data_IF_830055960292
#
_entry.id   IF_830055960292
#
_cell.length_a   1.000
_cell.length_b   1.000
_cell.length_c   1.000
_cell.angle_alpha   90.00
_cell.angle_beta   90.00
_cell.angle_gamma   90.00
#
_symmetry.space_group_name_H-M   'P 1'
#
loop_
_entity.id
_entity.type
_entity.pdbx_description
1 polymer ?
#
# COMPACT_ATOMS: atom_id res chain seq x y z
N UNK A 1 -2.78 1.47 20.53
CA UNK A 1 -1.71 0.56 19.72
C UNK A 1 -1.90 0.75 17.90
N UNK A 2 -1.50 0.81 17.08
CA UNK A 2 -2.44 0.91 15.50
C UNK A 2 -3.05 -0.48 15.21
N UNK A 3 -4.14 -0.54 15.18
CA UNK A 3 -5.36 -1.09 14.48
C UNK A 3 -4.93 -2.69 14.32
N UNK A 4 -4.71 -3.44 14.94
CA UNK A 4 -4.38 -4.92 14.50
C UNK A 4 -5.11 -5.27 13.32
N UNK A 5 -4.94 -5.18 12.35
CA UNK A 5 -5.49 -4.99 10.91
C UNK A 5 -6.24 -6.63 11.34
N UNK A 6 -7.53 -6.52 11.28
CA UNK A 6 -8.25 -7.90 11.51
C UNK A 6 -7.91 -8.89 10.45
N UNK A 7 -8.35 -10.34 10.59
CA UNK A 7 -7.89 -10.95 9.33
C UNK A 7 -8.97 -10.93 8.51
N UNK A 8 -10.20 -11.30 8.83
CA UNK A 8 -11.17 -10.41 7.76
C UNK A 8 -10.92 -9.07 6.56
N UNK A 9 -10.53 -7.80 6.93
CA UNK A 9 -10.30 -6.82 6.42
C UNK A 9 -8.85 -7.15 5.71
N UNK A 10 -7.83 -8.17 6.19
CA UNK A 10 -6.62 -9.00 4.93
C UNK A 10 -7.24 -9.68 4.03
N UNK A 11 -8.46 -10.75 4.33
CA UNK A 11 -8.70 -11.31 3.45
C UNK A 11 -9.60 -10.61 2.39
N UNK A 12 -10.65 -9.93 2.68
CA UNK A 12 -11.21 -8.91 1.38
C UNK A 12 -10.15 -7.93 0.83
N UNK A 13 -8.97 -7.66 1.35
CA UNK A 13 -7.83 -6.51 0.30
C UNK A 13 -7.40 -7.70 -0.56
N UNK A 14 -7.22 -8.85 -0.32
CA UNK A 14 -6.38 -10.08 -1.33
C UNK A 14 -8.13 -9.99 -2.14
N UNK A 15 -8.83 -10.51 -1.53
CA UNK A 15 -9.92 -10.90 -2.99
C UNK A 15 -9.86 -9.82 -3.90
N UNK A 16 -10.17 -8.73 -3.45
CA UNK A 16 -10.92 -7.28 -4.32
C UNK A 16 -9.30 -7.36 -5.19
N UNK A 17 -7.76 -7.25 -4.72
CA UNK A 17 -6.72 -6.87 -5.14
C UNK A 17 -5.96 -8.07 -5.76
N UNK A 18 -6.09 -8.94 -5.35
CA UNK A 18 -5.10 -10.18 -5.58
C UNK A 18 -5.86 -10.93 -6.37
N UNK A 19 -7.62 -11.29 -6.32
CA UNK A 19 -8.26 -12.09 -7.63
C UNK A 19 -8.48 -13.07 -6.46
N UNK A 20 -7.78 -13.10 -4.99
CA UNK A 20 -8.09 -13.90 -4.65
C UNK A 20 -7.64 -13.79 -3.13
N UNK A 21 -8.47 -14.53 -1.96
CA UNK A 21 -7.59 -14.69 -0.78
C UNK A 21 -6.24 -15.30 -0.67
N UNK A 22 -6.57 -16.58 -1.34
CA UNK A 22 -4.89 -17.27 -1.25
C UNK A 22 -4.02 -16.48 -2.00
N UNK A 23 -4.14 -15.49 -2.67
CA UNK A 23 -2.90 -15.00 -3.12
C UNK A 23 -2.57 -14.02 -3.12
N UNK A 24 -1.63 -14.39 -1.64
CA UNK A 24 -1.07 -13.24 -0.55
C UNK A 24 0.06 -12.66 -1.58
N UNK A 25 1.01 -13.32 -2.19
CA UNK A 25 1.92 -13.72 -2.54
C UNK A 25 1.97 -12.35 -4.32
N UNK A 26 0.84 -11.92 -4.51
CA UNK A 26 0.66 -10.90 -5.84
C UNK A 26 1.17 -9.15 -5.05
N UNK A 27 1.88 -8.55 -5.94
CA UNK A 27 2.50 -7.40 -5.75
C UNK A 27 1.20 -6.24 -5.83
N UNK A 28 -0.07 -6.21 -6.40
CA UNK A 28 -1.33 -5.61 -6.17
C UNK A 28 -2.08 -6.09 -5.17
N UNK A 29 -2.04 -7.31 -4.16
CA UNK A 29 -2.86 -7.54 -2.96
C UNK A 29 -1.55 -6.86 -1.73
N UNK A 30 -0.06 -7.10 -2.23
CA UNK A 30 0.34 -6.30 -1.57
C UNK A 30 0.65 -4.61 -1.25
N UNK A 31 0.18 -3.89 -2.20
CA UNK A 31 0.68 -2.75 -2.46
C UNK A 31 -0.96 -2.62 -1.59
N UNK A 32 -2.22 -2.78 -1.96
CA UNK A 32 -3.38 -2.20 -1.42
C UNK A 32 -3.22 -2.68 0.29
N UNK A 33 -2.58 -3.59 0.44
CA UNK A 33 -2.51 -4.18 1.74
C UNK A 33 -1.60 -2.79 2.95
N UNK A 34 -0.44 -2.71 2.44
CA UNK A 34 0.80 -1.41 2.61
C UNK A 34 -0.87 -0.15 3.27
N UNK A 35 -1.03 0.03 1.39
CA UNK A 35 -1.44 1.84 1.43
C UNK A 35 -2.90 1.81 2.55
N UNK A 36 -3.65 0.44 2.68
CA UNK A 36 -4.58 0.26 3.93
C UNK A 36 -4.03 1.04 5.14
N UNK A 37 -2.68 0.45 5.59
CA UNK A 37 -1.57 0.04 6.43
C UNK A 37 -1.52 1.61 6.87
N UNK A 38 -0.97 2.52 5.79
CA UNK A 38 -0.16 3.57 5.58
C UNK A 38 -1.25 4.66 5.99
N UNK A 39 -2.49 4.84 5.57
CA UNK A 39 -3.78 5.15 5.74
C UNK A 39 -3.94 5.41 7.35
N UNK A 40 -4.01 4.26 7.68
CA UNK A 40 -4.04 3.77 9.61
C UNK A 40 -3.23 4.89 10.30
N UNK A 41 -1.82 4.60 9.78
CA UNK A 41 -0.82 5.10 10.63
C UNK A 41 -0.92 6.21 10.00
N UNK A 42 -1.06 6.95 9.19
CA UNK A 42 -0.76 8.37 8.77
C UNK A 42 -2.21 9.16 9.73
N UNK A 43 -3.71 8.36 9.67
CA UNK A 43 -4.46 9.17 10.80
C UNK A 43 -3.81 9.08 12.23
N UNK A 44 -3.75 7.98 12.79
CA UNK A 44 -2.90 8.09 14.33
C UNK A 44 -2.01 8.91 14.38
N UNK A 45 -0.78 9.16 13.65
CA UNK A 45 -0.23 10.37 14.13
C UNK A 45 -0.35 11.51 13.57
N UNK A 46 -2.04 12.06 12.94
CA UNK A 46 -2.43 13.49 13.12
C UNK A 46 -2.43 13.52 14.60
N UNK A 47 -2.83 12.38 15.55
CA UNK A 47 -3.54 12.65 16.83
C UNK A 47 -1.81 12.65 17.65
N UNK A 48 -1.09 11.76 16.89
CA UNK A 48 -0.31 11.67 17.84
C UNK A 48 1.71 12.07 17.73
N UNK A 49 1.47 13.61 17.02
CA UNK A 49 2.65 14.33 16.37
C UNK A 49 4.31 13.73 17.16
N UNK A 50 4.11 13.58 18.44
CA UNK A 50 5.74 12.79 18.63
C UNK A 50 5.70 11.82 18.78
N UNK A 51 4.72 10.83 18.29
CA UNK A 51 5.42 9.73 17.81
C UNK A 51 5.99 9.07 16.76
N UNK A 52 7.66 9.47 17.28
CA UNK A 52 8.70 9.65 15.96
C UNK A 52 9.04 8.14 15.95
N UNK A 53 8.72 7.20 16.50
CA UNK A 53 9.08 5.65 16.29
C UNK A 53 8.25 4.97 15.44
N UNK A 54 6.65 5.66 15.33
CA UNK A 54 5.58 5.11 14.30
C UNK A 54 5.97 5.62 13.06
N UNK A 55 6.20 6.98 13.01
CA UNK A 55 6.36 7.76 12.08
C UNK A 55 7.66 6.90 11.27
N UNK A 56 9.02 6.68 11.26
CA UNK A 56 9.87 5.83 11.16
C UNK A 56 9.07 4.60 10.34
N UNK A 57 8.71 3.74 11.05
CA UNK A 57 7.88 2.82 10.62
C UNK A 57 6.67 2.86 9.35
N UNK A 58 6.41 4.12 9.30
CA UNK A 58 5.74 4.64 8.42
C UNK A 58 6.29 5.16 7.26
N UNK A 59 7.64 5.36 7.03
CA UNK A 59 8.14 5.36 6.24
C UNK A 59 8.92 4.41 5.39
N UNK A 60 8.93 3.69 6.05
CA UNK A 60 10.21 2.43 5.44
C UNK A 60 8.47 1.71 4.97
N UNK A 61 7.34 1.49 5.34
CA UNK A 61 5.82 0.97 4.72
C UNK A 61 6.51 1.85 3.04
N UNK A 62 6.32 3.11 3.58
CA UNK A 62 6.28 3.99 2.07
C UNK A 62 7.10 4.05 0.91
N UNK A 63 8.28 3.53 1.41
CA UNK A 63 9.26 3.79 0.72
C UNK A 63 9.22 1.76 0.26
N UNK A 64 8.44 0.71 0.92
CA UNK A 64 8.41 -0.34 0.64
C UNK A 64 7.35 -0.64 -0.76
N UNK A 65 6.26 -0.15 -0.87
CA UNK A 65 5.34 0.50 -1.33
C UNK A 65 5.76 0.77 -2.99
N UNK A 66 6.17 1.66 -2.52
CA UNK A 66 7.18 2.48 -3.77
C UNK A 66 8.28 1.76 -4.66
N UNK A 67 8.41 1.04 -4.25
CA UNK A 67 9.60 -0.36 -4.26
C UNK A 67 8.76 -1.22 -5.85
N UNK A 68 7.62 -1.94 -4.68
CA UNK A 68 6.84 -3.00 -5.36
C UNK A 68 6.12 -2.11 -6.94
N UNK A 69 5.47 -1.07 -6.51
CA UNK A 69 4.82 -0.56 -7.61
C UNK A 69 5.80 -0.09 -8.98
N UNK A 70 7.40 0.12 -8.39
CA UNK A 70 8.21 0.61 -9.35
C UNK A 70 8.37 -0.92 -10.03
N UNK A 71 8.33 -2.04 -8.82
CA UNK A 71 8.74 -3.37 -9.62
C UNK A 71 7.56 -3.79 -11.20
N UNK A 72 5.88 -3.21 -10.27
CA UNK A 72 5.21 -3.67 -11.55
C UNK A 72 5.15 -2.82 -12.53
N UNK A 73 5.15 -1.65 -12.32
CA UNK A 73 5.33 -0.71 -13.37
C UNK A 73 6.31 -1.09 -14.86
N UNK A 74 7.24 -1.83 -14.48
CA UNK A 74 8.59 -1.94 -15.21
C UNK A 74 7.71 -3.56 -15.90
N UNK A 75 7.27 -4.60 -15.04
CA UNK A 75 6.59 -5.63 -15.29
C UNK A 75 4.94 -5.41 -16.25
N UNK A 76 4.61 -4.71 -16.20
CA UNK A 76 3.07 -4.28 -16.43
C UNK A 76 2.56 -3.23 -16.52
N UNK A 77 2.51 -2.30 -17.43
CA UNK A 77 2.84 -1.03 -17.04
C UNK A 77 1.12 -0.25 -16.93
N UNK A 78 0.28 -1.33 -17.83
CA UNK A 78 -1.32 -1.33 -17.72
C UNK A 78 -1.55 -1.22 -16.25
N UNK A 79 -1.47 -2.66 -15.31
CA UNK A 79 -1.62 -2.83 -14.38
C UNK A 79 -0.92 -1.95 -13.39
N UNK A 80 0.29 -1.46 -13.53
CA UNK A 80 0.60 -0.25 -12.42
C UNK A 80 -0.52 0.61 -12.42
N UNK A 81 -1.09 1.46 -13.75
CA UNK A 81 -1.99 2.18 -14.29
C UNK A 81 -3.33 1.80 -13.47
N UNK A 82 -3.73 0.81 -13.54
CA UNK A 82 -5.16 0.55 -13.14
C UNK A 82 -5.09 0.36 -11.45
N UNK A 83 -3.80 -0.17 -11.18
CA UNK A 83 -3.26 -0.33 -9.24
C UNK A 83 -3.58 1.20 -8.55
N UNK A 84 -2.69 2.04 -9.49
CA UNK A 84 -2.80 3.39 -8.55
C UNK A 84 -3.87 4.50 -8.63
N UNK A 85 -4.72 3.84 -9.74
CA UNK A 85 -6.39 4.31 -10.54
C UNK A 85 -6.74 3.95 -9.34
N UNK A 86 -7.09 2.68 -8.58
CA UNK A 86 -8.25 1.61 -7.81
C UNK A 86 -7.58 2.56 -6.42
N UNK A 87 -6.87 2.74 -6.22
CA UNK A 87 -6.32 2.93 -4.37
C UNK A 87 -5.70 4.40 -4.76
N UNK A 88 -5.90 4.92 -5.62
CA UNK A 88 -5.87 6.69 -5.26
C UNK A 88 -4.20 7.09 -4.98
N UNK A 89 -3.70 6.19 -5.39
CA UNK A 89 -2.00 6.32 -5.25
C UNK A 89 -1.60 7.80 -6.47
N UNK A 90 -0.60 8.84 -5.64
CA UNK A 90 -0.28 9.36 -6.24
C UNK A 90 0.91 9.12 -7.65
N UNK A 91 0.81 9.27 -9.04
CA UNK A 91 2.00 8.69 -9.79
C UNK A 91 3.26 9.13 -9.04
N UNK A 92 4.27 8.24 -8.91
CA UNK A 92 5.45 8.38 -8.75
C UNK A 92 6.33 8.10 -9.68
N UNK A 93 6.30 7.26 -10.97
CA UNK A 93 6.95 7.53 -12.05
C UNK A 93 6.86 8.77 -13.12
N UNK A 94 7.63 9.77 -12.67
CA UNK A 94 8.11 11.09 -13.21
C UNK A 94 7.46 10.46 -14.76
N UNK A 95 6.40 11.39 -15.08
CA UNK A 95 6.32 12.18 -16.20
C UNK A 95 7.83 12.72 -16.49
N UNK A 96 8.99 12.54 -16.61
CA UNK A 96 9.63 13.21 -17.48
C UNK A 96 8.82 13.69 -18.78
N UNK A 97 8.73 14.92 -18.67
CA UNK A 97 8.24 15.39 -20.54
C UNK A 97 9.53 15.49 -21.46
#
# INVERSE_FOLDING_TARGET
MATYLSKETKNEIFETYAGSASNTGSVEGQVALLSFRIKNLSEHLKANHKDHATRRSLLKMVGHRKSLLKYLAKKDILKYRELIAKLGIRDTLGRNQ
#
